data_IF_048931637341
#
_entry.id   IF_048931637341
#
_cell.length_a   1.000
_cell.length_b   1.000
_cell.length_c   1.000
_cell.angle_alpha   90.00
_cell.angle_beta   90.00
_cell.angle_gamma   90.00
#
_symmetry.space_group_name_H-M   'P 1'
#
loop_
_entity.id
_entity.type
_entity.pdbx_description
1 polymer ?
#
# COMPACT_ATOMS: atom_id res chain seq x y z
N UNK A 1 6.89 -40.30 16.72
CA UNK A 1 6.30 -40.03 15.10
C UNK A 1 5.76 -38.93 14.94
N UNK A 2 4.54 -39.17 15.59
CA UNK A 2 3.31 -38.18 15.87
C UNK A 2 3.97 -36.45 16.53
N UNK A 3 4.63 -36.72 17.59
CA UNK A 3 5.00 -35.15 18.36
C UNK A 3 6.01 -34.92 17.88
N UNK A 4 7.10 -35.50 17.00
CA UNK A 4 7.79 -34.04 15.73
C UNK A 4 6.92 -33.18 15.10
N UNK A 5 5.72 -34.44 14.17
CA UNK A 5 4.84 -33.63 13.38
C UNK A 5 3.84 -32.36 13.95
N UNK A 6 3.22 -32.64 15.00
CA UNK A 6 2.96 -31.30 16.32
C UNK A 6 3.66 -30.55 16.64
N UNK A 7 5.32 -30.93 16.70
CA UNK A 7 6.13 -29.76 17.07
C UNK A 7 6.11 -28.85 15.90
N UNK A 8 6.56 -29.55 14.77
CA UNK A 8 6.07 -28.49 13.42
C UNK A 8 5.12 -27.40 13.83
N UNK A 9 3.82 -27.63 14.17
CA UNK A 9 2.45 -27.07 14.07
C UNK A 9 2.72 -25.84 15.06
N UNK A 10 3.66 -25.77 16.55
CA UNK A 10 3.91 -25.39 17.16
C UNK A 10 3.93 -23.57 17.03
N UNK A 11 3.39 -22.87 17.11
CA UNK A 11 3.23 -21.48 16.38
C UNK A 11 3.66 -20.90 17.53
N UNK A 12 4.35 -21.43 18.33
CA UNK A 12 4.75 -20.38 19.40
C UNK A 12 6.16 -19.94 19.10
N UNK A 13 6.88 -20.96 18.69
CA UNK A 13 7.93 -20.53 18.36
C UNK A 13 8.87 -19.39 17.50
N UNK A 14 7.80 -18.98 16.34
CA UNK A 14 7.61 -18.38 15.59
C UNK A 14 7.01 -16.74 15.30
N UNK A 15 6.59 -17.09 16.62
CA UNK A 15 6.15 -15.18 17.12
C UNK A 15 6.91 -14.00 16.67
N UNK A 16 6.89 -13.22 16.12
CA UNK A 16 7.87 -12.11 15.87
C UNK A 16 7.78 -11.47 17.33
N UNK A 17 8.96 -10.71 17.55
CA UNK A 17 8.86 -10.19 18.92
C UNK A 17 8.20 -8.87 18.25
N UNK A 18 7.50 -8.45 19.99
CA UNK A 18 6.90 -6.94 19.26
C UNK A 18 7.44 -5.88 19.08
N UNK A 19 8.93 -5.41 19.92
CA UNK A 19 9.87 -3.89 19.22
C UNK A 19 10.31 -4.25 17.61
N UNK A 20 10.35 -5.47 17.37
CA UNK A 20 10.89 -6.18 16.07
C UNK A 20 10.07 -5.43 14.94
N UNK A 21 8.65 -6.06 15.31
CA UNK A 21 7.57 -5.71 14.41
C UNK A 21 7.32 -4.01 14.80
N UNK A 22 7.54 -3.61 15.41
CA UNK A 22 7.10 -1.82 15.76
C UNK A 22 7.70 -1.36 14.85
N UNK A 23 9.12 -1.76 15.32
CA UNK A 23 10.06 -0.98 14.21
C UNK A 23 10.18 -1.05 12.58
N UNK A 24 9.53 -2.58 12.28
CA UNK A 24 9.36 -2.59 10.71
C UNK A 24 8.10 -1.61 9.98
N UNK A 25 7.06 -1.71 10.65
CA UNK A 25 5.64 -1.37 11.04
C UNK A 25 6.06 0.99 10.47
N UNK A 26 7.36 1.10 11.70
CA UNK A 26 7.07 2.69 12.02
C UNK A 26 8.20 2.75 10.83
N UNK A 27 9.39 1.98 10.31
CA UNK A 27 10.19 2.28 8.97
C UNK A 27 9.66 2.09 8.06
N UNK A 28 8.53 1.61 7.40
CA UNK A 28 7.60 1.39 6.65
C UNK A 28 6.70 2.96 6.39
N UNK A 29 6.43 3.21 7.47
CA UNK A 29 5.45 4.72 7.50
C UNK A 29 5.92 5.69 6.83
N UNK A 30 7.64 5.99 6.19
CA UNK A 30 7.88 7.10 5.80
C UNK A 30 7.70 7.06 4.25
N UNK A 31 7.36 7.84 3.71
CA UNK A 31 7.01 7.66 1.94
C UNK A 31 7.81 8.77 1.40
N UNK A 32 9.23 8.20 0.82
CA UNK A 32 10.34 9.03 0.60
C UNK A 32 10.84 8.32 -0.84
N UNK A 33 11.42 8.97 -1.46
CA UNK A 33 12.08 8.95 -2.97
C UNK A 33 11.61 7.27 -3.57
N UNK A 34 12.48 6.76 -3.44
CA UNK A 34 11.47 5.25 -4.05
C UNK A 34 10.52 5.11 -4.42
N UNK A 35 9.71 5.35 -3.63
CA UNK A 35 8.94 4.73 -2.60
C UNK A 35 7.41 5.43 -3.60
N UNK A 36 7.79 7.18 -3.79
CA UNK A 36 6.98 7.89 -4.12
C UNK A 36 6.98 7.77 -5.65
N UNK A 37 8.25 7.37 -6.35
CA UNK A 37 8.66 6.82 -7.88
C UNK A 37 7.89 5.65 -8.18
N UNK A 38 7.80 4.74 -7.80
CA UNK A 38 7.05 3.47 -7.60
C UNK A 38 5.28 3.93 -7.01
N UNK A 39 4.55 4.49 -6.46
CA UNK A 39 3.88 5.39 -6.41
C UNK A 39 3.12 5.65 -7.84
N UNK A 40 3.95 6.55 -8.32
CA UNK A 40 3.17 7.50 -9.48
C UNK A 40 2.68 6.13 -10.61
N UNK A 41 4.05 5.49 -10.71
CA UNK A 41 4.04 4.19 -12.08
C UNK A 41 2.88 3.28 -11.70
N UNK A 42 2.67 3.05 -10.05
CA UNK A 42 1.63 1.81 -9.80
C UNK A 42 0.53 2.84 -10.50
N UNK A 43 0.26 3.97 -10.30
CA UNK A 43 -0.94 4.73 -10.46
C UNK A 43 -1.24 4.95 -12.17
N UNK A 44 0.09 5.08 -13.01
CA UNK A 44 -0.09 4.97 -14.13
C UNK A 44 -0.65 3.75 -14.91
N UNK A 45 0.14 2.77 -14.24
CA UNK A 45 -0.09 1.53 -14.56
C UNK A 45 -1.95 0.81 -14.32
N UNK A 46 -2.27 1.68 -13.04
CA UNK A 46 -3.71 1.75 -12.92
C UNK A 46 -4.58 2.02 -13.91
N UNK A 47 -4.44 3.24 -14.02
CA UNK A 47 -4.85 4.35 -15.26
C UNK A 47 -4.97 3.90 -16.39
N UNK A 48 -3.96 3.31 -16.47
CA UNK A 48 -3.83 2.17 -17.85
C UNK A 48 -4.58 1.17 -18.17
N UNK A 49 -4.92 0.35 -16.94
CA UNK A 49 -5.41 -0.75 -17.12
C UNK A 49 -7.03 -0.30 -16.73
N UNK A 50 -7.62 0.52 -16.06
CA UNK A 50 -8.79 1.52 -16.65
C UNK A 50 -9.19 1.35 -17.73
N UNK A 51 -8.27 2.17 -18.48
CA UNK A 51 -8.47 2.86 -19.95
C UNK A 51 -8.76 1.12 -21.00
N UNK A 52 -7.96 0.27 -20.60
CA UNK A 52 -7.69 -0.95 -22.04
C UNK A 52 -8.74 -1.62 -20.57
N UNK A 53 -9.29 -1.39 -19.85
CA UNK A 53 -10.45 -2.37 -19.53
C UNK A 53 -9.77 -3.57 -19.04
N UNK A 54 -8.87 -4.14 -18.12
CA UNK A 54 -8.32 -4.90 -17.68
C UNK A 54 -7.37 -4.92 -16.07
N UNK A 55 -9.03 -5.19 -15.71
CA UNK A 55 -8.64 -5.77 -14.17
C UNK A 55 -7.51 -6.27 -13.48
N UNK A 56 -6.74 -7.61 -14.67
CA UNK A 56 -5.89 -7.96 -14.11
C UNK A 56 -4.55 -6.95 -14.10
N UNK A 57 -4.57 -5.94 -14.87
CA UNK A 57 -3.45 -4.88 -14.87
C UNK A 57 -3.67 -3.86 -13.61
N UNK A 58 -5.04 -3.80 -13.22
CA UNK A 58 -5.22 -3.01 -11.88
C UNK A 58 -4.58 -3.44 -10.86
N UNK A 59 -5.08 -5.03 -10.88
CA UNK A 59 -4.55 -5.88 -9.48
C UNK A 59 -3.21 -5.56 -9.73
N UNK A 60 -2.26 -5.89 -10.78
CA UNK A 60 -1.01 -6.17 -11.31
C UNK A 60 -0.52 -4.42 -10.35
N UNK A 61 -1.03 -3.31 -10.81
CA UNK A 61 -0.76 -2.32 -9.94
C UNK A 61 -0.94 -1.73 -8.50
N UNK A 62 -1.91 -2.57 -7.91
CA UNK A 62 -2.32 -2.87 -6.38
C UNK A 62 -1.08 -3.62 -5.40
N UNK A 63 -0.31 -4.74 -6.44
CA UNK A 63 0.69 -5.33 -5.71
C UNK A 63 1.77 -4.46 -5.47
N UNK A 64 1.82 -3.90 -6.63
CA UNK A 64 3.45 -3.09 -6.90
C UNK A 64 3.19 -1.66 -5.93
N UNK A 65 2.22 -1.30 -5.15
CA UNK A 65 1.79 0.37 -4.71
C UNK A 65 2.52 0.00 -3.09
N UNK A 66 3.06 1.04 -2.61
CA UNK A 66 4.27 1.37 -1.58
C UNK A 66 2.95 1.49 -0.52
N UNK A 67 1.99 1.71 -0.63
CA UNK A 67 0.83 2.11 0.15
C UNK A 67 0.92 1.79 1.36
N UNK A 68 0.44 0.63 1.24
CA UNK A 68 0.18 -0.71 2.96
C UNK A 68 1.31 0.36 3.90
N UNK A 69 2.45 0.92 3.95
CA UNK A 69 3.46 0.90 5.27
C UNK A 69 2.59 2.21 5.71
N UNK A 70 2.16 3.20 5.41
CA UNK A 70 1.72 4.31 5.78
C UNK A 70 0.28 3.77 6.49
N UNK A 71 -0.86 2.60 5.73
CA UNK A 71 -1.92 2.40 6.15
C UNK A 71 -1.52 1.58 7.87
N UNK A 72 -0.47 0.72 7.41
CA UNK A 72 -0.07 -0.33 8.49
C UNK A 72 0.44 0.43 9.78
N UNK A 73 1.54 1.39 9.76
CA UNK A 73 1.61 2.46 10.53
C UNK A 73 0.40 3.76 11.16
N UNK A 74 -0.11 3.44 10.40
CA UNK A 74 -2.10 4.58 10.95
C UNK A 74 -2.42 3.40 11.96
N UNK A 75 -2.42 2.11 11.82
CA UNK A 75 -3.53 1.04 12.29
C UNK A 75 -2.29 0.68 13.62
N UNK A 76 -1.16 0.29 13.31
CA UNK A 76 0.17 0.22 14.72
C UNK A 76 -0.07 1.30 15.90
N UNK A 77 -0.17 2.56 15.13
CA UNK A 77 -0.12 3.92 15.95
C UNK A 77 -1.25 4.04 16.64
N UNK A 78 -2.34 3.88 16.37
CA UNK A 78 -4.08 3.90 17.09
C UNK A 78 -4.10 2.36 17.98
N UNK A 79 -3.02 1.50 17.79
CA UNK A 79 -3.27 0.26 18.70
C UNK A 79 -1.85 0.03 19.53
N UNK A 80 -0.87 1.26 19.43
CA UNK A 80 -0.24 1.23 20.67
C UNK A 80 -0.27 2.48 21.27
N UNK A 81 -1.54 3.25 20.99
CA UNK A 81 -1.82 4.72 21.26
C UNK A 81 -0.21 5.93 21.09
N UNK A 82 0.66 5.41 20.24
CA UNK A 82 1.35 6.61 19.75
C UNK A 82 1.07 7.47 18.57
N UNK A 83 1.17 8.63 19.67
CA UNK A 83 0.39 10.01 18.78
C UNK A 83 1.76 10.32 17.74
N UNK A 84 2.84 10.53 17.86
CA UNK A 84 3.85 10.46 16.87
C UNK A 84 3.89 9.65 16.19
N UNK A 85 3.75 8.98 15.99
CA UNK A 85 3.74 7.63 14.91
C UNK A 85 2.23 7.93 14.25
N UNK A 86 1.26 8.03 14.62
CA UNK A 86 -0.29 8.36 13.64
C UNK A 86 0.17 9.40 12.78
N UNK A 87 0.60 10.92 13.79
CA UNK A 87 0.48 11.78 13.18
C UNK A 87 1.60 11.94 11.69
N UNK A 88 3.04 10.99 11.75
CA UNK A 88 4.03 10.86 11.60
C UNK A 88 2.89 10.18 10.21
N UNK A 89 2.50 9.04 10.15
CA UNK A 89 1.56 8.09 9.35
C UNK A 89 0.52 8.62 8.41
N UNK A 90 -0.11 9.66 9.01
CA UNK A 90 -1.18 10.40 8.38
C UNK A 90 -0.62 11.53 7.52
N UNK A 91 0.34 12.39 7.85
CA UNK A 91 1.24 12.54 6.40
C UNK A 91 1.47 12.36 5.45
N UNK A 92 2.05 11.03 5.86
CA UNK A 92 2.58 10.62 4.85
C UNK A 92 1.77 9.71 3.63
N UNK A 93 0.30 9.13 4.49
CA UNK A 93 -0.97 8.84 3.77
C UNK A 93 -1.32 10.08 2.83
N UNK A 94 -1.84 11.15 3.61
CA UNK A 94 -1.79 11.86 2.90
C UNK A 94 -1.44 12.92 1.52
N UNK A 95 0.14 12.76 1.76
CA UNK A 95 0.65 13.41 0.61
C UNK A 95 0.70 12.21 -0.48
N UNK A 96 0.76 10.30 -0.06
CA UNK A 96 0.70 9.75 -0.80
C UNK A 96 -0.68 9.42 -2.10
N UNK A 97 -1.83 9.88 -0.88
CA UNK A 97 -3.19 10.09 -1.68
C UNK A 97 -3.12 11.31 -2.31
N UNK A 98 -2.48 12.88 -2.21
CA UNK A 98 -2.52 13.51 -3.08
C UNK A 98 -1.86 13.77 -4.21
N UNK A 99 -0.54 13.42 -4.14
CA UNK A 99 0.42 12.77 -5.61
C UNK A 99 -0.31 11.47 -6.08
N UNK A 100 -0.88 10.78 -5.78
CA UNK A 100 -1.95 9.65 -6.65
C UNK A 100 -3.05 10.41 -7.23
N UNK A 101 -3.67 10.92 -6.36
CA UNK A 101 -5.36 12.02 -7.40
C UNK A 101 -4.62 12.82 -8.51
N UNK A 102 -3.46 13.25 -8.11
CA UNK A 102 -2.77 14.32 -9.14
C UNK A 102 -2.27 13.79 -10.50
N UNK A 103 -1.37 12.60 -10.26
CA UNK A 103 -1.41 12.01 -11.51
C UNK A 103 -2.11 11.23 -12.06
N UNK A 104 -3.54 10.68 -11.61
CA UNK A 104 -4.37 10.20 -12.15
C UNK A 104 -5.25 11.27 -12.72
N UNK A 105 -5.06 12.27 -12.29
CA UNK A 105 -6.16 13.18 -13.11
C UNK A 105 -5.46 13.89 -13.82
N UNK A 106 -3.44 13.82 -13.96
CA UNK A 106 -2.52 14.80 -15.44
C UNK A 106 -3.01 13.30 -16.36
N UNK A 107 -3.22 12.04 -16.16
CA UNK A 107 -2.83 11.23 -16.76
C UNK A 107 -4.46 10.73 -17.90
N UNK A 108 -5.44 11.46 -17.06
CA UNK A 108 -6.82 11.34 -17.80
C UNK A 108 -7.26 12.67 -18.20
N UNK A 109 -6.23 13.72 -18.07
CA UNK A 109 -6.29 14.99 -18.48
C UNK A 109 -5.72 15.20 -19.73
N UNK A 110 -4.77 14.28 -20.26
CA UNK A 110 -3.66 14.31 -21.21
C UNK A 110 -4.43 12.79 -22.25
N UNK A 111 -4.75 11.47 -21.58
CA UNK A 111 -5.30 10.72 -22.91
C UNK A 111 -7.18 11.01 -22.14
N UNK A 112 -7.90 11.64 -22.50
CA UNK A 112 -9.44 11.60 -21.60
C UNK A 112 -9.95 10.15 -22.55
N UNK A 113 -10.91 9.69 -21.83
CA UNK A 113 -11.41 8.78 -22.41
C UNK A 113 -12.63 8.78 -23.39
N UNK A 114 -12.30 8.50 -24.32
CA UNK A 114 -12.89 8.58 -25.39
C UNK A 114 -13.95 7.44 -25.57
N UNK A 115 -14.40 6.65 -24.72
CA UNK A 115 -15.37 6.05 -24.75
C UNK A 115 -15.78 5.28 -22.96
N UNK A 116 -16.91 5.12 -22.15
CA UNK A 116 -17.41 4.64 -21.29
C UNK A 116 -17.17 3.23 -21.19
N UNK A 117 -16.36 2.89 -20.97
CA UNK A 117 -16.34 1.28 -20.78
C UNK A 117 -16.76 0.51 -19.49
N UNK A 118 -17.38 -0.78 -19.84
CA UNK A 118 -17.72 -1.08 -18.15
C UNK A 118 -17.65 -1.29 -16.76
N UNK A 119 -16.08 -0.65 -16.73
CA UNK A 119 -15.35 -0.68 -15.39
C UNK A 119 -16.16 0.91 -14.57
N UNK A 120 -16.51 1.59 -15.66
CA UNK A 120 -17.55 2.94 -14.70
C UNK A 120 -19.16 3.03 -14.42
N UNK A 121 -19.59 1.59 -15.15
CA UNK A 121 -20.61 1.46 -14.71
C UNK A 121 -21.49 0.15 -14.06
#
# INVERSE_FOLDING_TARGET
>A
MLNNFLDKFKLHAEKEHLPTVIENISSGAVFRGTNLWILIFAIFVASLGLNVNSTAVIIGAMLISPLMGPIMALGLGIGINDTALLRKAIYNFLIATGVALTTSTIFFLMSPLNEAHSEIL
#
